data_IF_112620185187
#
_entry.id   IF_112620185187
#
_cell.length_a   1.000
_cell.length_b   1.000
_cell.length_c   1.000
_cell.angle_alpha   90.00
_cell.angle_beta   90.00
_cell.angle_gamma   90.00
#
_symmetry.space_group_name_H-M   'P 1'
#
loop_
_entity.id
_entity.type
_entity.pdbx_description
1 polymer ?
#
# COMPACT_ATOMS: atom_id res chain seq x y z
N UNK A 1 0.27 -13.12 0.44
CA UNK A 1 0.12 -12.35 1.75
C UNK A 1 -1.00 -11.93 2.30
N UNK A 2 -1.21 -12.16 3.27
CA UNK A 2 -2.48 -12.00 3.64
C UNK A 2 -2.85 -10.95 4.92
N UNK A 3 -3.86 -10.67 4.75
CA UNK A 3 -3.94 -8.87 5.96
C UNK A 3 -5.58 -9.16 6.51
N UNK A 4 -5.32 -9.07 7.74
CA UNK A 4 -6.30 -9.38 8.69
C UNK A 4 -6.82 -8.18 8.65
N UNK A 5 -8.77 -7.81 8.53
CA UNK A 5 -9.41 -6.73 8.57
C UNK A 5 -10.57 -6.52 8.81
N UNK A 6 -11.16 -5.44 8.92
CA UNK A 6 -12.80 -5.15 9.39
C UNK A 6 -13.21 -5.25 8.24
N UNK A 7 -12.92 -4.50 6.70
CA UNK A 7 -14.11 -4.62 6.03
C UNK A 7 -12.68 -5.11 4.52
N UNK A 8 -12.68 -6.16 4.68
CA UNK A 8 -11.95 -7.05 2.87
C UNK A 8 -12.26 -6.17 1.63
N UNK A 9 -13.78 -6.06 1.21
CA UNK A 9 -14.02 -5.45 0.25
C UNK A 9 -13.64 -4.15 -0.67
N UNK A 10 -13.91 -3.10 0.96
CA UNK A 10 -12.87 -1.80 0.85
C UNK A 10 -11.44 -1.59 0.70
N UNK A 11 -10.95 -2.49 1.40
CA UNK A 11 -9.73 -2.74 1.87
C UNK A 11 -8.94 -3.02 0.08
N UNK A 12 -9.57 -4.56 -0.12
CA UNK A 12 -9.10 -4.59 -1.52
C UNK A 12 -9.04 -3.70 -2.87
N UNK A 13 -10.32 -2.26 -2.53
CA UNK A 13 -10.27 -1.45 -3.49
C UNK A 13 -9.06 -0.42 -3.05
N UNK A 14 -9.22 -0.05 -2.46
CA UNK A 14 -7.66 0.59 -1.67
C UNK A 14 -6.33 -0.01 -2.57
N UNK A 15 -6.15 -1.13 -2.58
CA UNK A 15 -5.00 -1.67 -2.77
C UNK A 15 -4.56 -2.31 -4.57
N UNK A 16 -6.10 -2.49 -4.95
CA UNK A 16 -6.12 -2.79 -6.42
C UNK A 16 -6.00 -0.98 -7.48
N UNK A 17 -5.99 0.24 -6.35
CA UNK A 17 -5.54 1.20 -7.35
C UNK A 17 -4.69 1.79 -6.80
N UNK A 18 -3.54 1.38 -5.59
CA UNK A 18 -2.42 1.31 -5.01
C UNK A 18 -1.19 0.59 -6.22
N UNK A 19 -1.33 -0.40 -6.28
CA UNK A 19 -0.38 -1.80 -6.84
C UNK A 19 -1.26 -1.97 -8.32
N UNK A 20 -2.24 -1.12 -8.81
CA UNK A 20 -2.20 -1.71 -10.11
C UNK A 20 -3.25 -3.41 -10.27
N UNK A 21 -3.40 -3.89 -9.27
CA UNK A 21 -3.88 -4.94 -9.03
C UNK A 21 -5.54 -4.79 -9.57
N UNK A 22 -5.78 -6.53 -10.14
CA UNK A 22 -7.14 -6.62 -10.26
C UNK A 22 -7.91 -7.67 -9.25
N UNK A 23 -8.93 -7.19 -9.00
CA UNK A 23 -9.91 -8.55 -7.87
C UNK A 23 -10.08 -9.54 -9.03
N UNK A 24 -9.81 -10.45 -8.39
CA UNK A 24 -10.18 -12.32 -8.55
C UNK A 24 -11.66 -12.44 -7.86
N UNK A 25 -11.47 -12.62 -6.37
CA UNK A 25 -13.07 -12.74 -5.97
C UNK A 25 -12.89 -11.87 -4.90
N UNK A 26 -14.51 -11.18 -4.51
CA UNK A 26 -14.71 -10.44 -3.55
C UNK A 26 -16.07 -10.78 -2.85
N UNK A 27 -15.83 -10.56 -1.50
CA UNK A 27 -17.21 -10.71 -1.30
C UNK A 27 -16.85 -9.77 0.39
N UNK A 28 -18.02 -10.44 1.43
CA UNK A 28 -18.19 -9.22 2.30
C UNK A 28 -17.17 -9.75 3.57
N UNK A 29 -16.62 -11.34 3.24
CA UNK A 29 -15.84 -12.07 4.22
C UNK A 29 -14.88 -12.07 3.81
N UNK A 30 -13.91 -12.25 2.58
CA UNK A 30 -13.12 -12.28 1.85
C UNK A 30 -12.83 -11.50 0.60
N UNK A 31 -11.67 -11.60 0.67
CA UNK A 31 -11.31 -10.42 -0.93
C UNK A 31 -9.57 -11.19 -1.63
N UNK A 32 -9.57 -11.24 -2.47
CA UNK A 32 -8.21 -11.88 -3.19
C UNK A 32 -8.24 -10.95 -4.47
N UNK A 33 -6.84 -10.35 -4.44
CA UNK A 33 -6.69 -9.49 -5.59
C UNK A 33 -5.00 -9.60 -6.41
N UNK A 34 -4.98 -9.74 -7.05
CA UNK A 34 -3.53 -9.73 -8.12
C UNK A 34 -3.42 -8.90 -9.79
N UNK A 35 -1.92 -9.71 -9.66
CA UNK A 35 -1.47 -8.67 -10.98
C UNK A 35 -2.16 -9.21 -12.16
N UNK A 36 -2.60 -8.54 -13.00
CA UNK A 36 -3.29 -8.99 -14.21
C UNK A 36 -2.51 -9.93 -14.80
N UNK A 37 -2.37 -11.08 -15.21
CA UNK A 37 -1.72 -11.91 -15.93
C UNK A 37 -0.75 -12.93 -14.89
N UNK A 38 -1.41 -12.96 -13.45
CA UNK A 38 -0.37 -13.39 -12.50
C UNK A 38 0.54 -12.83 -11.94
N UNK A 39 0.77 -13.83 -10.23
CA UNK A 39 2.02 -13.48 -9.80
C UNK A 39 1.04 -13.56 -8.36
N UNK A 40 1.91 -12.86 -7.58
CA UNK A 40 1.81 -12.56 -6.06
C UNK A 40 0.75 -12.04 -5.97
N UNK A 41 -0.46 -12.43 -5.00
CA UNK A 41 -1.62 -11.78 -5.00
C UNK A 41 -2.12 -11.05 -3.45
N UNK A 42 -2.92 -10.60 -3.08
CA UNK A 42 -3.03 -10.27 -1.32
C UNK A 42 -4.58 -10.97 -1.53
N UNK A 43 -4.71 -11.14 -0.32
CA UNK A 43 -5.62 -11.59 0.60
C UNK A 43 -6.18 -11.08 1.02
N UNK A 44 -6.90 -10.66 1.79
CA UNK A 44 -7.73 -10.39 2.98
C UNK A 44 -8.82 -10.91 3.36
N UNK A 45 -8.95 -10.85 4.71
CA UNK A 45 -9.62 -11.91 5.88
C UNK A 45 -10.50 -11.07 6.51
N UNK A 46 -11.59 -11.19 6.70
CA UNK A 46 -12.08 -10.53 7.68
C UNK A 46 -12.12 -11.49 8.91
N UNK A 47 -12.18 -10.14 9.81
CA UNK A 47 -11.36 -10.60 11.56
C UNK A 47 -12.22 -9.96 12.37
N UNK A 48 -12.82 -10.26 13.85
CA UNK A 48 -13.47 -9.72 14.75
C UNK A 48 -12.01 -8.30 15.38
N UNK A 49 -11.11 -8.84 15.25
CA UNK A 49 -9.82 -7.96 16.15
C UNK A 49 -9.89 -6.93 15.56
N UNK A 50 -9.51 -5.53 16.25
CA UNK A 50 -9.07 -4.50 15.52
C UNK A 50 -7.50 -4.26 15.19
N UNK A 51 -7.36 -3.13 14.54
CA UNK A 51 -5.75 -2.96 14.24
C UNK A 51 -5.65 -1.89 15.65
N UNK A 52 -4.71 -2.79 16.26
CA UNK A 52 -4.17 -1.59 17.98
C UNK A 52 -3.00 -1.29 17.81
N UNK A 53 -1.96 -1.96 17.16
CA UNK A 53 -0.71 -1.79 17.15
C UNK A 53 0.57 -1.45 15.90
N UNK A 54 1.45 -1.03 16.29
CA UNK A 54 1.84 -0.47 14.70
C UNK A 54 2.13 -1.77 14.05
N UNK A 55 1.95 -2.14 12.43
CA UNK A 55 1.89 -3.38 11.67
C UNK A 55 3.65 -3.58 12.11
N UNK A 56 3.99 -4.99 11.66
CA UNK A 56 5.59 -5.22 12.04
C UNK A 56 5.81 -5.69 10.88
N UNK A 57 5.28 -5.64 9.57
CA UNK A 57 5.46 -6.20 8.09
C UNK A 57 4.45 -5.33 7.23
N UNK A 58 5.43 -4.21 6.42
CA UNK A 58 4.63 -2.77 5.79
C UNK A 58 4.98 -3.08 4.16
N UNK A 59 4.42 -2.44 3.09
CA UNK A 59 4.59 -2.75 1.91
C UNK A 59 5.36 -1.70 1.62
N UNK A 60 6.37 -1.50 1.01
CA UNK A 60 7.31 -0.38 0.36
C UNK A 60 6.71 -0.35 -0.89
N UNK A 61 6.20 0.52 -1.63
CA UNK A 61 5.77 0.87 -3.23
C UNK A 61 6.78 1.85 -3.03
N UNK A 62 7.34 1.49 -5.30
CA UNK A 62 8.27 2.22 -5.61
C UNK A 62 7.23 2.89 -6.59
N UNK A 63 7.11 4.47 -7.04
CA UNK A 63 6.08 5.17 -7.40
C UNK A 63 6.99 5.10 -8.81
N UNK A 64 6.21 5.43 -9.99
CA UNK A 64 6.47 5.31 -11.41
C UNK A 64 7.46 6.80 -11.36
N UNK A 65 6.72 7.88 -10.88
CA UNK A 65 7.10 8.82 -11.15
C UNK A 65 7.66 9.72 -9.88
N UNK A 66 7.09 10.29 -8.93
CA UNK A 66 7.45 10.90 -8.13
C UNK A 66 6.98 10.41 -6.67
N UNK A 67 7.55 10.75 -5.84
CA UNK A 67 7.06 10.05 -4.46
C UNK A 67 5.36 11.57 -4.11
N UNK A 68 5.68 12.52 -4.38
CA UNK A 68 4.87 13.41 -3.66
C UNK A 68 3.26 13.52 -4.81
N UNK A 69 3.47 12.71 -6.01
CA UNK A 69 2.43 13.03 -6.83
C UNK A 69 1.87 11.58 -6.62
N UNK A 70 2.64 10.31 -6.33
CA UNK A 70 2.19 8.99 -5.60
C UNK A 70 1.16 9.51 -4.17
N UNK A 71 1.72 10.01 -3.69
CA UNK A 71 1.42 10.31 -2.03
C UNK A 71 -0.33 10.96 -2.52
N UNK A 72 -0.08 11.95 -3.48
CA UNK A 72 -1.29 12.45 -3.66
C UNK A 72 -2.30 11.35 -4.47
N UNK A 73 -2.15 10.65 -4.95
CA UNK A 73 -2.74 9.78 -6.33
C UNK A 73 -3.50 9.08 -5.08
N UNK A 74 -2.90 8.24 -4.18
CA UNK A 74 -3.21 7.64 -2.74
C UNK A 74 -4.15 8.03 -1.65
N UNK A 75 -3.75 9.28 -1.47
CA UNK A 75 -4.21 9.76 -0.67
C UNK A 75 -5.99 10.27 -1.22
N UNK A 76 -6.42 10.41 -2.44
CA UNK A 76 -7.44 10.50 -3.36
C UNK A 76 -7.96 8.93 -2.76
N UNK A 77 -7.19 7.76 -3.25
CA UNK A 77 -7.77 6.62 -2.99
C UNK A 77 -8.52 6.37 -1.64
N UNK A 78 -7.96 6.64 -0.49
CA UNK A 78 -8.16 6.50 0.64
C UNK A 78 -7.26 6.53 1.61
N UNK A 79 -6.05 6.68 1.14
CA UNK A 79 -4.88 6.35 2.03
C UNK A 79 -4.95 7.83 3.04
N UNK A 80 -4.36 7.89 3.67
CA UNK A 80 -3.82 9.27 5.21
C UNK A 80 -2.20 9.52 4.99
N UNK A 81 -2.16 10.41 5.49
CA UNK A 81 -0.54 10.64 5.50
C UNK A 81 -0.49 10.49 7.16
N UNK A 82 0.67 10.00 7.22
CA UNK A 82 0.92 9.56 8.68
C UNK A 82 2.81 10.19 9.15
N UNK A 83 3.72 10.13 8.58
CA UNK A 83 4.83 10.62 8.82
C UNK A 83 5.53 11.32 7.26
N UNK A 84 6.69 11.81 6.98
CA UNK A 84 7.30 12.16 6.61
C UNK A 84 8.70 11.69 7.00
N UNK A 85 9.61 10.87 6.43
CA UNK A 85 11.04 10.59 6.93
C UNK A 85 11.92 11.07 5.94
N UNK A 86 13.16 11.73 6.40
CA UNK A 86 14.43 12.03 5.55
C UNK A 86 14.88 11.54 6.44
N UNK A 87 16.16 10.67 5.79
CA UNK A 87 17.49 10.02 6.74
C UNK A 87 18.29 9.20 5.64
N UNK A 88 19.97 10.16 5.91
CA UNK A 88 20.98 9.14 5.26
C UNK A 88 20.79 9.51 3.70
N UNK A 89 20.23 11.00 3.43
CA UNK A 89 20.12 11.43 1.63
C UNK A 89 19.22 10.21 1.11
N UNK A 90 18.10 9.89 1.74
CA UNK A 90 16.86 9.32 1.08
C UNK A 90 15.78 9.97 2.29
N UNK A 91 14.71 9.79 1.36
CA UNK A 91 13.00 10.19 2.02
C UNK A 91 12.31 8.99 1.53
N UNK A 92 10.99 8.73 2.36
CA UNK A 92 9.79 8.07 1.92
C UNK A 92 9.23 8.90 3.07
N UNK A 93 7.67 8.93 2.16
CA UNK A 93 6.37 8.81 3.41
C UNK A 93 5.37 7.97 3.87
N UNK A 94 5.64 7.45 5.41
CA UNK A 94 4.48 6.60 6.16
C UNK A 94 3.11 6.88 5.58
N UNK A 95 2.40 6.47 4.89
CA UNK A 95 1.01 6.46 4.97
C UNK A 95 0.11 5.30 5.47
N UNK A 96 -0.98 5.77 5.99
CA UNK A 96 -2.00 4.55 5.97
C UNK A 96 -3.13 4.17 5.56
N UNK A 97 -3.23 3.07 4.99
CA UNK A 97 -4.19 2.89 4.05
C UNK A 97 -5.76 2.61 4.94
N UNK A 98 -6.69 2.40 4.58
CA UNK A 98 -8.12 3.29 4.68
C UNK A 98 -8.37 1.95 6.08
N UNK A 99 -7.79 0.67 6.51
CA UNK A 99 -7.89 0.43 7.94
C UNK A 99 -6.53 0.71 8.63
N UNK A 100 -5.79 1.79 8.49
CA UNK A 100 -4.41 1.99 9.39
C UNK A 100 -3.58 1.19 9.23
N UNK A 101 -3.17 -0.22 8.29
CA UNK A 101 -1.63 -0.18 7.82
C UNK A 101 -1.02 0.76 7.52
N UNK A 102 -0.11 0.80 8.32
CA UNK A 102 1.05 1.57 7.47
C UNK A 102 2.31 1.21 6.54
N UNK A 103 2.52 1.82 5.42
CA UNK A 103 2.71 1.29 4.24
C UNK A 103 3.92 2.76 3.63
N UNK A 104 4.84 2.33 3.31
CA UNK A 104 5.57 3.45 2.62
C UNK A 104 5.70 3.60 1.36
N UNK A 105 5.87 5.00 0.78
CA UNK A 105 5.84 5.55 -0.81
C UNK A 105 7.09 6.09 -0.44
N UNK A 106 8.27 5.30 -0.98
CA UNK A 106 9.31 5.56 -1.68
C UNK A 106 9.61 6.99 -3.01
N UNK A 107 11.25 6.75 -2.78
CA UNK A 107 11.36 8.03 -4.08
C UNK A 107 10.85 7.55 -4.91
N UNK A 108 10.82 8.25 -6.26
CA UNK A 108 10.63 8.16 -7.54
C UNK A 108 11.83 8.66 -8.79
N UNK A 109 12.13 7.95 -9.62
CA UNK A 109 12.80 8.62 -10.62
C UNK A 109 12.88 10.19 -10.56
N UNK A 110 11.93 10.77 -10.54
CA UNK A 110 11.85 12.07 -10.74
C UNK A 110 12.21 12.79 -9.37
N UNK A 111 12.50 11.67 -7.87
CA UNK A 111 12.99 12.31 -6.74
C UNK A 111 14.68 12.01 -7.07
N UNK A 112 15.36 11.42 -8.09
CA UNK A 112 16.68 10.75 -8.39
C UNK A 112 16.99 9.57 -7.93
N UNK A 113 15.82 8.73 -7.80
CA UNK A 113 16.03 7.89 -7.64
C UNK A 113 16.27 6.75 -8.82
N UNK A 114 17.10 5.69 -8.42
CA UNK A 114 17.69 4.55 -9.69
C UNK A 114 17.85 3.32 -9.63
N UNK A 115 17.57 2.42 -10.40
CA UNK A 115 17.34 1.03 -10.00
C UNK A 115 18.72 0.30 -10.11
N UNK A 116 19.63 1.52 -10.18
CA UNK A 116 21.03 0.85 -9.78
C UNK A 116 21.56 1.02 -8.51
N UNK A 117 20.84 1.94 -7.93
CA UNK A 117 20.86 1.84 -6.35
C UNK A 117 19.81 1.18 -5.29
N UNK A 118 20.18 0.53 -4.45
CA UNK A 118 19.30 0.14 -3.57
C UNK A 118 18.98 0.79 -2.75
N UNK A 119 17.65 0.91 -2.33
CA UNK A 119 15.96 1.78 -1.54
C UNK A 119 16.91 3.36 -2.69
#
# INVERSE_FOLDING_TARGET
MSFDCADPRRLAEFWCVALGYEAVDVDDDEAFIGPSGGGYGLYFQRVPERKVVKNRVHLDLRPPRSMAAEVERLRDAGATDHRFVEEGGSFWTIMLDPEGNEFCVLRGPEDGWSPDRWA
#
